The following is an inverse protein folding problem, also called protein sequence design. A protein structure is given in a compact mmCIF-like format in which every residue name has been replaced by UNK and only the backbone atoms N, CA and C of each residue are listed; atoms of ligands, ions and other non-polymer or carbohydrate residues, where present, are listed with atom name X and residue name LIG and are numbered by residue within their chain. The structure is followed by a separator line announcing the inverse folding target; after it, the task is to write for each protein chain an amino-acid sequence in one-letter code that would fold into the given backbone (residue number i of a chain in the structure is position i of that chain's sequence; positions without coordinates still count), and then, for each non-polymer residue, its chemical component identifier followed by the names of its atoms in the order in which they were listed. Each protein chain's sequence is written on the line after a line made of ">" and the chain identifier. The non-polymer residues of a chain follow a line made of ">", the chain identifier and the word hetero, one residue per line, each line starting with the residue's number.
data_IF_173022918285
#
_entry.id   IF_173022918285
#
_cell.length_a   1.000
_cell.length_b   1.000
_cell.length_c   1.000
_cell.angle_alpha   90.00
_cell.angle_beta   90.00
_cell.angle_gamma   90.00
#
_symmetry.space_group_name_H-M   'P 1'
#
loop_
_entity.id
_entity.type
_entity.pdbx_description
1 polymer ?
#
# COMPACT_ATOMS: atom_id res chain seq x y z
N UNK A 1 19.48 2.64 -8.55
CA UNK A 1 18.17 3.26 -9.48
C UNK A 1 16.91 2.94 -8.04
N UNK A 2 15.84 3.88 -7.58
CA UNK A 2 14.71 3.77 -6.94
C UNK A 2 13.79 2.63 -7.58
N UNK A 3 12.60 2.38 -6.69
CA UNK A 3 11.79 1.31 -6.89
C UNK A 3 10.79 2.20 -8.09
N UNK A 4 10.53 3.30 -8.25
CA UNK A 4 9.57 3.99 -9.31
C UNK A 4 10.77 3.88 -10.47
N UNK A 5 11.63 4.42 -11.05
CA UNK A 5 12.64 4.51 -12.10
C UNK A 5 12.85 2.72 -12.02
N UNK A 6 13.05 2.12 -11.76
CA UNK A 6 13.12 0.02 -11.77
C UNK A 6 11.90 -0.21 -12.58
N UNK A 7 10.45 0.62 -11.90
CA UNK A 7 9.06 0.19 -12.62
C UNK A 7 8.67 0.96 -14.04
N UNK A 8 9.45 1.94 -13.99
CA UNK A 8 8.84 3.09 -15.34
C UNK A 8 9.83 2.73 -16.55
N UNK A 9 11.26 2.20 -16.33
CA UNK A 9 11.84 1.40 -16.84
C UNK A 9 11.61 -0.39 -17.91
N UNK A 10 10.40 -1.16 -16.59
CA UNK A 10 9.92 -2.19 -16.68
C UNK A 10 11.04 -3.35 -16.76
N UNK A 11 11.50 -2.83 -15.63
CA UNK A 11 12.66 -3.94 -14.44
C UNK A 11 12.16 -4.19 -13.72
N UNK A 12 12.59 -5.86 -13.64
CA UNK A 12 11.76 -6.48 -12.89
C UNK A 12 11.75 -5.88 -11.41
N UNK A 13 10.77 -6.14 -10.09
CA UNK A 13 11.24 -5.60 -8.96
C UNK A 13 10.82 -6.57 -8.21
N UNK A 14 11.66 -6.42 -6.54
CA UNK A 14 11.10 -7.32 -5.92
C UNK A 14 11.00 -6.40 -4.11
N UNK A 15 9.74 -6.62 -3.80
CA UNK A 15 8.96 -6.02 -2.58
C UNK A 15 9.04 -6.74 -1.52
N UNK A 16 9.32 -6.55 -0.56
CA UNK A 16 9.03 -7.54 0.76
C UNK A 16 7.58 -6.56 1.64
N UNK A 17 7.33 -7.03 2.26
CA UNK A 17 6.32 -6.26 3.55
C UNK A 17 6.62 -6.76 4.64
N UNK A 18 6.93 -5.73 5.33
CA UNK A 18 7.62 -5.48 7.47
C UNK A 18 6.57 -4.70 7.48
N UNK A 19 5.68 -5.57 8.58
CA UNK A 19 5.03 -5.15 9.77
C UNK A 19 5.68 -4.25 10.88
N UNK A 20 4.65 -3.39 10.77
CA UNK A 20 5.27 -2.11 12.61
C UNK A 20 5.05 -3.26 13.52
N UNK A 21 6.36 -3.50 14.75
CA UNK A 21 6.23 -3.78 15.62
C UNK A 21 4.61 -3.49 16.49
N UNK A 22 3.91 -4.64 17.55
CA UNK A 22 3.32 -4.17 18.50
C UNK A 22 4.00 -3.47 19.64
N UNK A 23 4.78 -2.30 19.13
CA UNK A 23 5.03 -1.76 20.65
C UNK A 23 6.22 -0.72 19.67
N UNK A 24 7.08 0.22 20.45
CA UNK A 24 8.11 1.34 20.29
C UNK A 24 9.52 0.43 20.31
N UNK A 25 9.20 -0.55 19.76
CA UNK A 25 10.36 -0.93 19.70
C UNK A 25 10.97 -2.10 18.24
N UNK A 26 11.49 -0.90 17.47
CA UNK A 26 11.63 -1.18 16.04
C UNK A 26 13.08 -2.21 15.78
N UNK A 27 13.62 -2.38 16.37
CA UNK A 27 15.38 -3.37 16.35
C UNK A 27 14.81 -4.15 15.28
N UNK A 28 13.81 -5.65 15.81
CA UNK A 28 14.17 -6.31 15.33
C UNK A 28 13.15 -6.40 13.43
N UNK A 29 12.31 -5.57 13.38
CA UNK A 29 11.95 -5.64 12.12
C UNK A 29 13.16 -4.73 11.00
N UNK A 30 13.97 -3.55 11.88
CA UNK A 30 15.50 -3.01 10.92
C UNK A 30 16.81 -4.00 10.99
N UNK A 31 16.27 -4.92 12.00
CA UNK A 31 17.61 -6.16 11.66
C UNK A 31 17.55 -6.77 10.63
N UNK A 32 15.65 -7.15 10.63
CA UNK A 32 15.54 -8.23 9.03
C UNK A 32 15.27 -7.60 7.62
N UNK A 33 15.49 -6.14 7.97
CA UNK A 33 15.31 -5.70 6.54
C UNK A 33 16.47 -5.48 6.10
N UNK A 34 17.66 -5.08 7.24
CA UNK A 34 18.56 -5.03 7.06
C UNK A 34 19.55 -6.23 6.11
N UNK A 35 19.38 -7.44 6.73
CA UNK A 35 19.39 -8.74 6.10
C UNK A 35 19.24 -8.95 4.70
N UNK A 36 17.94 -8.29 4.15
CA UNK A 36 18.13 -8.71 3.32
C UNK A 36 18.36 -6.93 2.42
N UNK A 37 19.09 -6.00 2.37
CA UNK A 37 19.39 -5.17 1.86
C UNK A 37 20.19 -5.51 0.75
N UNK A 38 19.55 -4.45 -0.39
CA UNK A 38 20.48 -5.62 -1.59
C UNK A 38 19.46 -6.16 -2.74
N UNK A 39 18.53 -7.06 -1.90
CA UNK A 39 17.97 -7.92 -3.00
C UNK A 39 16.29 -7.28 -3.06
N UNK A 40 15.68 -6.55 -2.12
CA UNK A 40 14.57 -5.75 -2.24
C UNK A 40 14.43 -4.59 -2.14
N UNK A 41 13.77 -4.02 -3.61
CA UNK A 41 13.81 -2.82 -4.14
C UNK A 41 13.25 -1.79 -2.84
N UNK A 42 11.92 -2.50 -2.45
CA UNK A 42 11.33 -1.48 -1.83
C UNK A 42 10.62 -2.47 -0.45
N UNK A 43 10.61 -1.31 0.60
CA UNK A 43 9.40 -2.03 1.63
C UNK A 43 8.31 -1.90 1.80
N UNK A 44 7.62 -2.52 1.70
CA UNK A 44 6.13 -2.13 1.45
C UNK A 44 5.46 -2.26 3.36
N UNK A 45 5.19 -1.65 4.20
CA UNK A 45 4.98 -1.11 5.76
C UNK A 45 3.15 -1.12 5.80
N UNK A 46 2.77 -2.37 6.11
CA UNK A 46 1.16 -2.05 5.51
C UNK A 46 0.81 -1.40 7.22
N UNK A 47 -0.41 -0.48 7.24
CA UNK A 47 -0.90 0.20 8.06
C UNK A 47 -2.10 -1.02 8.80
N UNK A 48 -1.49 -1.05 10.40
CA UNK A 48 -2.29 -2.12 11.03
C UNK A 48 -2.73 -3.03 10.20
N UNK A 49 -2.04 -4.10 9.54
CA UNK A 49 -2.94 -4.92 8.51
C UNK A 49 -3.56 -6.11 9.80
N UNK A 50 -4.64 -6.51 8.94
CA UNK A 50 -5.70 -7.34 10.14
C UNK A 50 -6.24 -6.64 11.10
N UNK A 51 -6.47 -5.47 10.75
CA UNK A 51 -6.95 -4.26 11.64
C UNK A 51 -6.15 -4.71 13.36
N UNK A 52 -5.13 -5.55 13.37
CA UNK A 52 -4.38 -5.59 14.59
C UNK A 52 -3.60 -4.23 15.16
N UNK A 53 -4.01 -3.67 16.55
CA UNK A 53 -3.41 -2.41 16.78
C UNK A 53 -1.78 -2.97 16.57
N UNK A 54 -0.98 -1.86 15.65
CA UNK A 54 0.41 -2.07 16.25
C UNK A 54 1.23 -0.59 15.49
N UNK A 55 2.45 -0.15 15.98
CA UNK A 55 3.20 1.00 15.18
C UNK A 55 2.60 1.54 13.83
N UNK A 56 2.03 2.68 13.10
CA UNK A 56 2.15 3.30 12.38
C UNK A 56 3.01 3.08 11.28
N UNK A 57 2.23 2.46 9.93
CA UNK A 57 3.09 2.59 8.54
C UNK A 57 3.94 3.72 8.56
N UNK A 58 3.50 5.12 8.89
CA UNK A 58 4.50 6.10 8.77
C UNK A 58 5.74 6.08 9.59
N UNK A 59 5.30 5.13 11.06
CA UNK A 59 6.53 5.10 11.59
C UNK A 59 7.44 3.91 11.33
N UNK A 60 6.98 3.16 10.75
CA UNK A 60 7.90 2.25 10.39
C UNK A 60 8.41 2.36 9.21
N UNK A 61 8.22 3.28 7.88
CA UNK A 61 8.56 3.69 7.13
C UNK A 61 9.54 4.54 7.32
N UNK A 62 9.52 5.48 8.85
CA UNK A 62 10.71 6.39 8.76
C UNK A 62 11.84 5.42 9.51
N UNK A 63 11.33 4.70 10.30
CA UNK A 63 12.45 3.35 10.79
C UNK A 63 13.49 3.23 9.27
N UNK A 64 12.58 2.49 8.48
CA UNK A 64 13.88 2.01 8.07
C UNK A 64 14.27 3.37 6.88
N UNK A 65 13.99 3.95 6.49
CA UNK A 65 14.26 4.82 5.40
C UNK A 65 15.64 5.64 5.85
N UNK A 66 15.73 5.98 7.46
CA UNK A 66 17.02 6.85 7.79
C UNK A 66 17.90 5.98 7.65
N UNK A 67 17.92 4.14 7.67
CA UNK A 67 18.70 3.19 7.83
C UNK A 67 19.13 3.23 5.26
N UNK A 68 18.76 3.93 5.19
CA UNK A 68 18.92 4.57 3.71
C UNK A 68 17.97 2.99 2.75
N UNK A 69 16.72 2.74 3.30
CA UNK A 69 16.10 1.21 3.06
C UNK A 69 14.83 2.06 2.47
N UNK A 70 14.63 1.74 0.66
CA UNK A 70 13.74 2.46 0.55
C UNK A 70 12.04 2.11 0.88
N UNK A 71 10.84 2.59 0.93
CA UNK A 71 9.88 2.26 1.25
C UNK A 71 8.33 2.70 0.51
N UNK A 72 7.32 2.25 1.05
CA UNK A 72 6.13 1.66 0.22
C UNK A 72 4.61 2.12 1.82
N UNK A 73 5.15 3.51 2.02
CA UNK A 73 3.75 3.87 3.04
C UNK A 73 2.21 3.86 2.72
N UNK A 74 1.66 2.46 3.02
CA UNK A 74 0.48 2.13 3.17
C UNK A 74 -0.31 3.34 3.82
N UNK A 75 -1.83 3.91 3.39
CA UNK A 75 -2.38 4.63 3.90
C UNK A 75 -4.04 3.67 3.83
N UNK A 76 -4.56 3.72 4.59
CA UNK A 76 -5.30 2.97 5.27
C UNK A 76 -7.15 4.16 5.33
N UNK A 77 -7.88 3.83 4.94
CA UNK A 77 -8.90 4.72 5.38
C UNK A 77 -10.03 4.51 6.75
N UNK A 78 -9.79 3.28 7.34
CA UNK A 78 -10.28 2.86 8.08
C UNK A 78 -10.33 3.03 9.46
N UNK A 79 -9.12 4.05 10.02
CA UNK A 79 -8.92 3.91 11.40
C UNK A 79 -8.65 5.39 11.03
N UNK A 80 -8.83 6.65 10.42
CA UNK A 80 -8.33 7.81 10.39
C UNK A 80 -9.67 8.68 9.46
N UNK A 81 -9.70 10.03 10.09
CA UNK A 81 -11.01 11.03 8.75
C UNK A 81 -9.67 11.77 7.86
N UNK A 82 -10.47 12.35 7.04
CA UNK A 82 -9.77 13.13 5.56
C UNK A 82 -8.90 14.00 6.24
N UNK A 83 -8.94 14.66 7.70
CA UNK A 83 -7.88 15.08 8.03
C UNK A 83 -6.58 14.70 9.03
N UNK A 84 -6.86 13.55 9.80
CA UNK A 84 -5.46 12.20 9.42
C UNK A 84 -4.88 12.14 8.45
N UNK A 85 -5.36 11.60 7.77
CA UNK A 85 -5.12 10.67 6.15
C UNK A 85 -4.05 12.09 5.33
N UNK A 86 -4.80 13.30 5.64
CA UNK A 86 -3.86 14.55 4.69
C UNK A 86 -2.47 14.67 5.61
N UNK A 87 -2.88 14.73 6.98
CA UNK A 87 -1.82 14.98 7.98
C UNK A 87 -0.29 13.92 8.11
N UNK A 88 -0.53 12.85 7.24
CA UNK A 88 0.06 11.99 7.61
C UNK A 88 1.02 11.89 5.91
N UNK A 89 0.35 11.92 5.00
CA UNK A 89 0.13 11.66 3.65
C UNK A 89 1.62 12.78 3.62
N UNK A 90 1.05 14.45 4.05
CA UNK A 90 2.18 15.69 3.96
C UNK A 90 3.38 15.19 5.13
N UNK A 91 2.65 14.67 5.80
CA UNK A 91 4.44 14.32 7.21
C UNK A 91 5.30 13.33 6.27
N UNK A 92 4.43 12.32 5.34
CA UNK A 92 5.31 11.43 5.15
C UNK A 92 6.35 12.05 3.59
N UNK A 93 5.20 12.90 2.49
CA UNK A 93 6.44 13.87 2.09
C UNK A 93 7.49 14.69 2.44
N UNK A 94 6.82 15.34 3.09
CA UNK A 94 8.34 16.06 3.98
C UNK A 94 9.59 15.16 4.67
N UNK A 95 9.38 13.86 5.00
CA UNK A 95 10.13 13.41 5.33
C UNK A 95 11.24 12.32 4.32
N UNK A 96 10.33 12.54 3.02
CA UNK A 96 11.24 12.35 1.77
C UNK A 96 10.97 10.99 1.42
N UNK A 97 9.30 10.05 1.63
CA UNK A 97 9.21 8.84 1.68
C UNK A 97 8.87 9.20 0.58
N UNK A 98 9.08 8.22 -0.96
CA UNK A 98 8.96 8.35 -1.99
C UNK A 98 7.86 7.45 -2.50
N UNK A 99 7.19 6.92 -2.21
CA UNK A 99 6.71 6.11 -2.49
C UNK A 99 4.76 5.57 -1.40
N UNK A 100 3.54 6.09 -1.57
CA UNK A 100 2.80 5.93 -1.14
C UNK A 100 1.61 4.34 -2.30
N UNK A 101 0.64 4.39 -0.97
CA UNK A 101 -0.14 2.96 -1.46
C UNK A 101 -1.62 3.02 -0.90
N UNK A 102 -2.14 3.35 -1.03
CA UNK A 102 -3.36 3.36 -0.85
C UNK A 102 -4.70 2.17 -0.65
N UNK A 103 -4.81 2.24 0.89
CA UNK A 103 -5.76 0.76 0.95
C UNK A 103 -6.86 0.89 1.71
N UNK A 104 -8.21 -0.16 1.38
CA UNK A 104 -9.12 0.02 2.28
C UNK A 104 -9.12 -0.65 3.47
N UNK A 105 -8.16 -1.25 3.76
CA UNK A 105 -8.23 -2.16 4.72
C UNK A 105 -9.39 -3.32 5.40
N UNK A 106 -8.75 -3.91 6.64
CA UNK A 106 -9.27 -5.10 6.86
C UNK A 106 -10.96 -4.94 7.75
N UNK A 107 -11.88 -5.11 7.61
CA UNK A 107 -12.43 -5.13 8.87
C UNK A 107 -12.31 -4.85 9.77
N UNK A 108 -12.48 -3.67 10.50
CA UNK A 108 -11.83 -3.49 12.33
C UNK A 108 -12.46 -4.74 13.61
N UNK A 109 -13.79 -5.14 13.13
CA UNK A 109 -14.16 -6.29 13.63
C UNK A 109 -13.06 -7.61 13.55
N UNK A 110 -12.27 -7.98 12.91
CA UNK A 110 -11.15 -9.03 12.53
C UNK A 110 -9.84 -9.23 13.02
N UNK A 111 -9.87 -7.79 13.75
CA UNK A 111 -8.76 -7.57 14.39
C UNK A 111 -8.92 -7.72 16.17
N UNK A 112 -7.38 -6.87 16.75
CA UNK A 112 -7.42 -7.95 18.02
C UNK A 112 -8.49 -6.03 19.22
N UNK A 113 -8.89 -4.78 18.47
CA UNK A 113 -9.80 -4.48 19.17
C UNK A 113 -10.87 -4.13 18.22
N UNK A 114 -11.86 -5.12 18.20
CA UNK A 114 -13.15 -5.12 17.49
C UNK A 114 -13.77 -4.48 17.77
N UNK A 115 -14.37 -3.82 19.20
CA UNK A 115 -15.15 -2.75 19.51
C UNK A 115 -14.54 -0.65 19.30
N UNK A 116 -13.33 -1.20 18.75
CA UNK A 116 -12.86 0.04 18.32
C UNK A 116 -14.10 0.49 17.14
N UNK A 117 -14.67 1.58 16.51
CA UNK A 117 -15.05 2.24 15.56
C UNK A 117 -13.92 2.46 14.31
N UNK A 118 -14.78 2.23 13.02
CA UNK A 118 -14.01 2.70 11.80
C UNK A 118 -14.66 3.89 11.72
N UNK A 119 -13.99 5.02 11.03
CA UNK A 119 -14.09 6.34 11.08
C UNK A 119 -14.35 6.19 9.37
N UNK A 120 -13.58 5.79 8.07
CA UNK A 120 -14.15 5.28 7.10
C UNK A 120 -14.83 6.80 6.98
N UNK A 121 -14.28 7.75 6.65
CA UNK A 121 -14.83 9.39 6.51
C UNK A 121 -14.53 9.66 4.85
N UNK A 122 -13.77 9.16 4.30
CA UNK A 122 -13.62 8.85 3.05
C UNK A 122 -13.12 7.36 2.69
N UNK A 123 -13.76 6.70 1.07
CA UNK A 123 -13.29 5.75 0.57
C UNK A 123 -11.86 5.55 0.16
N UNK A 124 -11.32 4.48 -0.38
CA UNK A 124 -10.12 4.76 -1.45
C UNK A 124 -10.45 5.42 -2.31
N UNK A 125 -11.01 5.71 -3.24
CA UNK A 125 -11.44 6.50 -4.37
C UNK A 125 -11.19 8.29 -4.08
N UNK A 126 -11.87 8.53 -3.04
CA UNK A 126 -11.49 10.02 -2.83
C UNK A 126 -10.80 10.00 -1.95
N UNK A 127 -9.53 9.14 -1.22
CA UNK A 127 -8.33 9.34 -0.87
C UNK A 127 -7.26 9.58 -2.04
N UNK A 128 -7.57 8.65 -3.36
CA UNK A 128 -6.69 8.68 -4.13
C UNK A 128 -6.95 9.99 -4.93
N UNK A 129 -7.69 10.85 -4.79
CA UNK A 129 -8.56 12.05 -5.76
C UNK A 129 -7.70 13.36 -4.87
N UNK A 130 -7.93 12.64 -3.62
CA UNK A 130 -7.16 14.04 -2.45
C UNK A 130 -5.52 13.75 -2.61
N UNK A 131 -5.06 12.09 -2.85
CA UNK A 131 -3.33 12.36 -3.18
C UNK A 131 -3.04 13.15 -4.40
N UNK A 132 -4.16 12.96 -5.38
CA UNK A 132 -3.77 13.85 -6.46
C UNK A 132 -3.71 15.19 -6.59
N UNK A 133 -5.08 15.73 -5.83
CA UNK A 133 -5.07 17.33 -5.42
C UNK A 133 -3.87 17.71 -4.53
N UNK A 134 -3.06 17.25 -3.90
CA UNK A 134 -2.21 17.39 -3.12
C UNK A 134 -0.81 17.06 -3.90
N UNK A 135 -0.57 16.09 -4.85
CA UNK A 135 -0.01 16.40 -5.94
C UNK A 135 0.31 17.76 -6.62
N UNK A 136 -0.89 17.80 -6.72
CA UNK A 136 -1.19 19.21 -7.70
C UNK A 136 -0.88 20.65 -6.76
N UNK A 137 -0.91 20.45 -5.60
CA UNK A 137 -0.21 21.55 -4.37
C UNK A 137 -1.46 21.68 -3.47
N UNK A 138 -2.62 21.33 -3.48
CA UNK A 138 -3.63 21.56 -2.92
C UNK A 138 -4.24 20.61 -2.08
N UNK A 139 -4.82 21.34 -0.74
CA UNK A 139 -5.08 20.27 0.10
C UNK A 139 -6.94 19.81 -0.89
N UNK A 140 -7.30 19.40 0.16
CA UNK A 140 -9.00 18.80 0.02
C UNK A 140 -9.85 19.72 0.12
N UNK A 141 -9.80 20.83 0.61
CA UNK A 141 -10.63 22.10 0.27
C UNK A 141 -10.50 22.83 -0.73
N UNK A 142 -9.16 22.53 -1.20
CA UNK A 142 -8.55 23.48 -2.53
C UNK A 142 -7.85 24.14 -1.93
N UNK A 143 -7.30 25.06 -0.98
CA UNK A 143 -6.41 25.48 -0.11
C UNK A 143 -4.98 25.16 -0.25
N UNK A 144 -3.95 26.26 -1.20
CA UNK A 144 -2.75 25.80 -1.50
C UNK A 144 -2.08 25.07 -0.66
N UNK A 145 -0.67 24.73 -0.70
CA UNK A 145 0.12 23.65 -0.12
C UNK A 145 1.61 24.63 0.00
N UNK A 146 2.34 24.44 1.00
CA UNK A 146 3.74 24.72 1.03
C UNK A 146 4.25 23.64 0.33
N UNK A 147 4.77 23.35 -0.92
CA UNK A 147 5.23 22.55 -1.40
C UNK A 147 4.34 21.31 -1.88
N UNK A 148 4.55 20.32 -2.99
CA UNK A 148 3.36 19.32 -3.29
C UNK A 148 4.79 18.20 -3.17
N UNK A 149 3.77 17.16 -2.70
CA UNK A 149 4.11 16.16 -2.56
C UNK A 149 4.24 15.40 -3.95
N UNK A 150 5.54 14.69 -4.32
CA UNK A 150 5.65 13.86 -4.78
C UNK A 150 5.72 12.15 -5.09
N UNK A 151 4.51 11.79 -4.69
CA UNK A 151 4.43 10.30 -4.39
C UNK A 151 4.88 8.97 -5.96
N UNK A 152 5.62 7.98 -5.81
CA UNK A 152 5.00 7.34 -6.56
C UNK A 152 3.58 6.12 -6.34
N UNK A 153 2.63 6.44 -6.73
CA UNK A 153 1.27 5.75 -6.34
C UNK A 153 0.92 4.62 -6.48
N UNK A 154 0.58 3.75 -5.18
CA UNK A 154 0.10 2.72 -5.68
C UNK A 154 -1.34 1.86 -4.98
N UNK A 155 -1.75 1.17 -5.20
CA UNK A 155 -2.83 0.25 -5.02
C UNK A 155 -2.86 -0.76 -4.62
N UNK A 156 -4.26 -1.41 -4.29
CA UNK A 156 -4.67 -3.17 -4.11
C UNK A 156 -5.17 -3.36 -4.97
N UNK A 157 -5.25 -4.38 -5.47
CA UNK A 157 -6.52 -5.16 -6.70
C UNK A 157 -6.56 -6.51 -6.42
N UNK A 158 -7.59 -7.24 -6.12
CA UNK A 158 -7.86 -8.24 -5.59
C UNK A 158 -8.11 -8.59 -6.77
N UNK A 159 -6.83 -9.52 -7.06
CA UNK A 159 -6.80 -10.37 -8.71
C UNK A 159 -7.64 -11.59 -8.32
N UNK A 160 -8.43 -12.11 -6.76
CA UNK A 160 -8.83 -13.16 -6.61
C UNK A 160 -10.25 -13.43 -6.50
N UNK A 161 -10.99 -12.39 -7.10
CA UNK A 161 -12.12 -11.56 -7.56
C UNK A 161 -12.81 -12.74 -8.52
N UNK A 162 -14.05 -13.48 -8.16
CA UNK A 162 -14.69 -14.43 -8.59
C UNK A 162 -15.88 -14.10 -9.93
N UNK A 163 -15.85 -14.72 -11.02
CA UNK A 163 -17.28 -14.28 -12.09
C UNK A 163 -17.10 -12.77 -11.92
N UNK A 164 -18.34 -12.06 -12.47
CA UNK A 164 -18.81 -10.94 -12.17
C UNK A 164 -18.19 -9.44 -11.21
N UNK A 165 -17.87 -10.16 -10.46
CA UNK A 165 -16.69 -9.24 -9.35
C UNK A 165 -15.24 -8.79 -10.02
N UNK A 166 -14.90 -9.95 -10.83
CA UNK A 166 -13.48 -9.89 -11.73
C UNK A 166 -13.42 -8.75 -12.15
N UNK A 167 -14.98 -8.25 -12.68
CA UNK A 167 -15.14 -7.29 -13.84
C UNK A 167 -15.20 -6.18 -13.25
N UNK A 168 -15.96 -6.41 -12.07
CA UNK A 168 -15.84 -4.89 -11.40
C UNK A 168 -14.55 -4.62 -10.60
N UNK A 169 -13.63 -5.51 -10.28
CA UNK A 169 -12.54 -5.21 -9.85
C UNK A 169 -11.52 -4.63 -11.28
N UNK A 170 -11.43 -5.06 -12.14
CA UNK A 170 -10.66 -4.23 -13.55
C UNK A 170 -11.44 -2.74 -13.66
N UNK A 171 -12.75 -2.57 -13.71
CA UNK A 171 -13.49 -1.06 -13.72
C UNK A 171 -12.98 -0.38 -12.86
N UNK A 172 -12.73 -0.95 -11.16
CA UNK A 172 -11.96 -0.43 -10.34
C UNK A 172 -10.91 -0.24 -10.84
N UNK A 173 -10.13 -0.65 -11.42
CA UNK A 173 -8.33 -0.53 -11.45
C UNK A 173 -8.40 0.37 -12.34
N UNK A 174 -8.95 0.49 -13.79
CA UNK A 174 -9.07 1.05 -14.53
C UNK A 174 -9.13 2.83 -13.59
N UNK A 175 -10.46 3.13 -12.95
CA UNK A 175 -10.52 3.99 -12.46
C UNK A 175 -9.53 4.64 -11.71
N UNK A 176 -8.90 3.73 -10.65
CA UNK A 176 -7.87 3.62 -10.11
C UNK A 176 -6.42 4.44 -10.28
N UNK A 177 -6.30 3.98 -12.07
CA UNK A 177 -5.36 4.51 -13.01
C UNK A 177 -5.50 5.60 -13.30
N UNK A 178 -7.00 6.14 -13.53
CA UNK A 178 -7.31 7.19 -14.00
C UNK A 178 -7.02 8.56 -12.68
N UNK A 179 -6.88 8.07 -11.75
CA UNK A 179 -6.89 8.70 -10.58
C UNK A 179 -5.04 8.60 -10.43
N UNK A 180 -4.02 8.53 -10.84
CA UNK A 180 -2.71 8.63 -10.54
C UNK A 180 -1.72 7.10 -10.47
N UNK A 181 -2.68 6.23 -10.04
CA UNK A 181 -2.22 4.50 -9.59
C UNK A 181 -1.68 4.50 -10.78
N UNK A 182 0.12 4.00 -10.28
CA UNK A 182 1.87 3.52 -11.16
C UNK A 182 1.72 2.57 -11.11
N UNK A 183 1.31 1.87 -9.98
CA UNK A 183 1.79 0.06 -9.76
C UNK A 183 0.48 -0.22 -8.57
N UNK A 184 0.02 -1.53 -8.81
CA UNK A 184 -0.84 -2.21 -7.88
C UNK A 184 -0.46 -3.91 -7.53
N UNK A 185 -0.03 -3.83 -6.47
CA UNK A 185 0.39 -4.84 -5.87
C UNK A 185 -1.49 -6.01 -5.37
N UNK A 186 -0.85 -7.10 -5.40
CA UNK A 186 -2.23 -8.27 -5.49
C UNK A 186 -2.90 -8.48 -4.20
N UNK A 187 -4.01 -9.23 -3.82
CA UNK A 187 -4.08 -10.17 -2.75
C UNK A 187 -3.21 -11.55 -3.06
N UNK A 188 -2.70 -12.18 -1.72
CA UNK A 188 -1.61 -13.44 -2.27
C UNK A 188 -2.34 -13.87 -3.14
N UNK A 189 -2.29 -14.36 -4.36
CA UNK A 189 -2.20 -15.54 -5.11
C UNK A 189 -1.46 -16.82 -5.48
N UNK A 190 -2.28 -17.79 -5.00
CA UNK A 190 -1.80 -19.32 -5.31
C UNK A 190 -2.07 -20.24 -6.69
N UNK A 191 -2.75 -19.52 -7.43
CA UNK A 191 -3.35 -20.36 -8.49
C UNK A 191 -2.60 -18.83 -9.53
N UNK A 192 -1.98 -19.32 -10.65
CA UNK A 192 -1.23 -18.66 -11.70
C UNK A 192 -2.22 -18.07 -12.89
N UNK A 193 -3.72 -19.46 -13.01
CA UNK A 193 -3.89 -18.81 -14.01
C UNK A 193 -5.14 -17.97 -13.39
N UNK A 194 -5.53 -17.39 -12.56
CA UNK A 194 -5.82 -15.89 -11.80
C UNK A 194 -4.74 -14.70 -12.28
N UNK A 195 -3.56 -14.89 -12.47
CA UNK A 195 -2.49 -14.27 -12.65
C UNK A 195 -2.78 -14.28 -14.49
N UNK A 196 -2.34 -15.00 -14.83
CA UNK A 196 -2.52 -14.80 -16.54
C UNK A 196 -4.33 -14.46 -17.08
N UNK A 197 -5.24 -14.78 -16.30
CA UNK A 197 -6.34 -13.92 -17.05
C UNK A 197 -5.84 -12.31 -16.25
N UNK A 198 -5.53 -12.06 -15.30
CA UNK A 198 -5.10 -9.93 -14.99
C UNK A 198 -4.53 -10.31 -16.14
N UNK A 199 -3.34 -10.40 -16.50
CA UNK A 199 -2.29 -10.12 -17.42
C UNK A 199 -2.84 -9.71 -19.35
N UNK A 200 -3.97 -10.48 -19.26
CA UNK A 200 -4.56 -10.23 -20.37
C UNK A 200 -5.34 -8.97 -20.86
N UNK A 201 -5.75 -8.85 -19.66
CA UNK A 201 -6.83 -7.64 -19.74
C UNK A 201 -6.14 -6.50 -18.91
N UNK A 202 -5.03 -6.34 -18.65
CA UNK A 202 -4.29 -4.90 -18.05
C UNK A 202 -3.08 -4.24 -19.06
N UNK A 203 -3.79 -3.26 -19.06
CA UNK A 203 -2.71 -2.45 -20.00
C UNK A 203 -1.50 -2.26 -19.07
N UNK A 204 -0.27 -2.99 -19.49
CA UNK A 204 0.82 -2.75 -19.00
C UNK A 204 1.91 -1.69 -19.25
N UNK A 205 0.83 -0.74 -20.08
CA UNK A 205 1.95 0.73 -20.20
C UNK A 205 1.51 1.61 -19.37
N UNK A 206 0.38 1.57 -18.80
CA UNK A 206 -0.36 2.10 -17.94
C UNK A 206 -0.27 2.02 -16.27
N UNK A 207 0.13 0.89 -16.42
CA UNK A 207 0.25 0.54 -14.47
C UNK A 207 1.19 -0.77 -14.55
N UNK A 208 2.01 -0.97 -13.44
CA UNK A 208 2.92 -2.13 -13.54
C UNK A 208 2.00 -3.17 -11.81
N UNK A 209 2.22 -4.23 -11.94
CA UNK A 209 1.75 -5.33 -11.39
C UNK A 209 2.74 -5.96 -10.54
N UNK A 210 2.14 -6.24 -9.19
CA UNK A 210 3.05 -6.84 -8.27
C UNK A 210 2.42 -8.03 -7.89
N UNK A 211 2.58 -8.98 -8.07
CA UNK A 211 1.81 -10.44 -7.70
C UNK A 211 2.29 -10.77 -5.92
N UNK A 212 1.22 -10.00 -5.01
CA UNK A 212 1.78 -10.90 -3.71
C UNK A 212 2.11 -12.63 -3.97
N UNK A 213 3.25 -12.65 -3.09
CA UNK A 213 3.10 -13.91 -2.71
C UNK A 213 3.50 -14.54 -1.19
N UNK A 214 2.51 -15.30 -0.84
CA UNK A 214 2.52 -15.61 0.59
C UNK A 214 2.95 -16.91 1.16
N UNK A 215 4.37 -16.93 1.48
CA UNK A 215 4.81 -18.59 2.11
C UNK A 215 3.53 -19.01 3.89
N UNK A 216 3.51 -19.98 3.32
CA UNK A 216 2.34 -20.98 4.42
C UNK A 216 3.22 -21.92 5.11
N UNK A 217 3.30 -21.01 6.61
CA UNK A 217 4.45 -21.34 7.70
C UNK A 217 3.35 -22.91 8.34
N UNK A 218 2.24 -22.92 8.10
CA UNK A 218 1.43 -24.31 8.36
C UNK A 218 0.19 -24.22 8.36
N UNK A 219 -0.26 -25.41 8.24
CA UNK A 219 -1.55 -25.74 8.02
C UNK A 219 -2.53 -24.86 8.64
N UNK A 220 -2.49 -24.48 9.41
CA UNK A 220 -3.09 -24.03 10.78
C UNK A 220 -3.61 -21.87 9.79
N UNK A 221 -2.37 -21.75 9.33
CA UNK A 221 -2.28 -20.24 8.88
C UNK A 221 -3.28 -20.43 7.22
N UNK A 222 -2.73 -22.01 6.28
CA UNK A 222 -3.67 -22.03 5.28
C UNK A 222 -5.20 -21.79 5.57
N UNK A 223 -5.89 -22.38 6.41
CA UNK A 223 -7.01 -22.31 7.06
C UNK A 223 -7.36 -20.94 7.51
N UNK A 224 -6.71 -20.11 8.26
CA UNK A 224 -6.98 -19.15 8.30
C UNK A 224 -7.50 -17.60 7.49
N UNK A 225 -6.63 -18.25 6.39
CA UNK A 225 -6.46 -17.51 4.92
C UNK A 225 -7.39 -17.96 3.63
N UNK A 226 -8.32 -18.72 4.26
CA UNK A 226 -9.15 -19.99 2.89
C UNK A 226 -10.56 -19.33 3.40
#
# INVERSE_FOLDING_TARGET
>A
MTFREKLEQKKFAVLAEFEPPKGADFSEMLTNAINVKGRIDAFVVPEMATAVMKASSLGGCLSLQINGLETVFQVCCRDRNRLALQADILSAAALGIPNLMVVKGDDITVGDHPQARAVNDIDVFQLLEVVEQMRNGKDMAGIELKGAPDFFVGALFNAGAQGGLFDLELEELEKKINLGVKFVITNPVFDLKILERVLKRLDKDQVALIPKVLLLKSAGMARYIN
#
